data_IF_549850795792
#
_entry.id   IF_549850795792
#
_cell.length_a   1.000
_cell.length_b   1.000
_cell.length_c   1.000
_cell.angle_alpha   90.00
_cell.angle_beta   90.00
_cell.angle_gamma   90.00
#
_symmetry.space_group_name_H-M   'P 1'
#
loop_
_entity.id
_entity.type
_entity.pdbx_description
1 polymer ?
#
# COMPACT_ATOMS: atom_id res chain seq x y z
N UNK A 1 12.61 -12.37 5.57
CA UNK A 1 13.04 -10.54 4.39
C UNK A 1 12.04 -11.03 3.23
N UNK A 2 11.40 -9.64 2.70
CA UNK A 2 10.83 -9.09 2.16
C UNK A 2 11.01 -9.30 0.46
N UNK A 3 10.55 -9.23 -0.44
CA UNK A 3 11.09 -8.62 -2.02
C UNK A 3 11.04 -7.73 -1.98
N UNK A 4 10.14 -6.92 -1.40
CA UNK A 4 9.56 -5.41 -1.90
C UNK A 4 8.70 -5.38 -0.54
N UNK A 5 9.24 -3.72 -0.23
CA UNK A 5 8.05 -2.96 1.19
C UNK A 5 7.65 -1.56 -0.29
N UNK A 6 6.02 -1.61 0.11
CA UNK A 6 5.40 -0.43 -0.25
C UNK A 6 4.93 0.17 0.50
N UNK A 7 5.11 1.55 0.76
CA UNK A 7 4.90 2.28 1.80
C UNK A 7 3.58 3.28 1.51
N UNK A 8 2.68 3.29 2.28
CA UNK A 8 1.48 4.17 1.70
C UNK A 8 0.35 3.25 1.14
N UNK A 9 -0.73 4.00 1.25
CA UNK A 9 -2.19 2.97 0.79
C UNK A 9 -2.86 3.91 -0.15
N UNK A 10 -2.32 4.71 -0.60
CA UNK A 10 -2.90 5.63 -1.58
C UNK A 10 -3.36 5.38 -2.87
N UNK A 11 -3.67 5.60 -4.09
CA UNK A 11 -3.37 5.26 -5.20
C UNK A 11 -2.67 4.81 -5.75
N UNK A 12 -1.26 5.65 -5.65
CA UNK A 12 0.41 4.56 -6.09
C UNK A 12 0.61 3.32 -5.35
N UNK A 13 0.40 3.60 -4.08
CA UNK A 13 0.62 2.36 -3.19
C UNK A 13 -0.11 1.33 -3.54
N UNK A 14 -1.61 1.26 -3.58
CA UNK A 14 -2.66 0.27 -4.23
C UNK A 14 -2.12 -0.53 -5.36
N UNK A 15 -2.08 0.51 -6.18
CA UNK A 15 -1.22 -0.05 -7.83
C UNK A 15 -0.33 -0.88 -7.57
N UNK A 16 1.08 -0.15 -7.13
CA UNK A 16 2.50 -0.98 -6.64
C UNK A 16 1.61 -2.67 -6.01
N UNK A 17 0.90 -2.21 -4.95
CA UNK A 17 0.05 -3.88 -4.35
C UNK A 17 -0.42 -4.61 -5.41
N UNK A 18 -1.05 -3.76 -6.32
CA UNK A 18 -1.61 -5.19 -7.19
C UNK A 18 -1.17 -5.76 -7.80
N UNK A 19 0.05 -5.04 -8.67
CA UNK A 19 0.75 -5.59 -9.22
C UNK A 19 1.92 -6.40 -9.02
N UNK A 20 2.36 -5.78 -7.84
CA UNK A 20 3.34 -7.22 -6.82
C UNK A 20 2.39 -8.40 -7.06
N UNK A 21 1.41 -8.18 -6.40
CA UNK A 21 0.62 -9.51 -6.02
C UNK A 21 0.24 -10.41 -7.52
N UNK A 22 -0.11 -9.97 -8.39
CA UNK A 22 -0.03 -10.59 -9.84
C UNK A 22 1.01 -10.83 -10.07
N UNK A 23 2.40 -10.20 -10.17
CA UNK A 23 3.48 -10.88 -10.23
C UNK A 23 4.38 -11.75 -9.02
N UNK A 24 3.46 -12.62 -8.21
CA UNK A 24 3.81 -13.35 -7.06
C UNK A 24 5.31 -12.97 -6.31
N UNK A 25 5.33 -11.30 -6.46
CA UNK A 25 6.69 -11.29 -5.43
C UNK A 25 6.31 -10.68 -3.74
N UNK A 26 6.82 -11.25 -3.01
CA UNK A 26 6.74 -11.29 -1.71
C UNK A 26 7.13 -10.28 -1.00
N UNK A 27 5.89 -9.11 -0.77
CA UNK A 27 5.61 -8.02 -0.25
C UNK A 27 4.97 -8.04 1.03
N UNK A 28 5.23 -6.69 1.57
CA UNK A 28 4.80 -6.14 2.71
C UNK A 28 4.05 -4.84 2.45
N UNK A 29 2.59 -4.57 2.36
CA UNK A 29 2.32 -3.16 2.48
C UNK A 29 2.10 -2.52 3.65
N UNK A 30 2.61 -1.23 3.75
CA UNK A 30 2.90 -0.68 5.06
C UNK A 30 1.81 0.61 5.62
N UNK A 31 0.73 1.11 5.73
CA UNK A 31 -0.52 1.93 5.42
C UNK A 31 -0.96 2.46 6.67
N UNK A 32 -0.98 3.52 7.16
CA UNK A 32 -1.66 4.31 8.59
C UNK A 32 -3.17 3.56 8.31
N UNK A 33 -3.49 4.16 6.66
CA UNK A 33 -4.96 3.99 5.90
C UNK A 33 -4.93 3.91 4.68
N UNK A 34 -5.93 3.09 3.80
CA UNK A 34 -5.94 3.58 2.51
C UNK A 34 -6.86 4.32 2.37
N UNK A 35 -6.55 5.21 0.52
CA UNK A 35 -7.18 6.14 0.17
C UNK A 35 -5.96 7.25 0.14
N UNK A 36 -5.24 7.58 1.21
CA UNK A 36 -4.31 8.54 1.23
C UNK A 36 -5.18 9.45 1.68
N UNK A 37 -4.23 11.19 0.71
CA UNK A 37 -5.22 12.10 0.56
C UNK A 37 -6.42 12.29 -0.08
N UNK A 38 -6.61 11.10 -1.18
CA UNK A 38 -8.19 11.18 -1.44
C UNK A 38 -9.71 10.63 -0.94
N UNK A 39 -9.09 10.43 0.41
CA UNK A 39 -10.21 9.96 1.28
C UNK A 39 -10.93 11.76 1.34
N UNK A 40 -10.51 12.64 1.45
CA UNK A 40 -11.20 13.82 2.31
C UNK A 40 -11.75 14.69 1.29
N UNK A 41 -11.81 14.21 -0.02
CA UNK A 41 -12.84 14.62 -1.22
C UNK A 41 -13.75 13.71 -1.50
N UNK A 42 -15.15 14.87 -1.22
CA UNK A 42 -16.06 14.39 -1.26
C UNK A 42 -17.25 13.81 -3.11
N UNK A 43 -15.72 14.20 -3.74
CA UNK A 43 -16.27 13.95 -5.37
C UNK A 43 -15.04 13.82 -5.91
N UNK A 44 -14.22 12.50 -6.44
CA UNK A 44 -13.05 12.88 -7.53
C UNK A 44 -13.73 12.67 -8.65
N UNK A 45 -13.47 13.66 -9.62
CA UNK A 45 -13.81 13.34 -11.06
C UNK A 45 -12.74 13.04 -11.96
N UNK A 46 -11.24 13.02 -11.80
CA UNK A 46 -10.14 12.50 -12.74
C UNK A 46 -9.76 11.04 -12.19
N UNK A 47 -10.27 10.77 -11.51
CA UNK A 47 -10.39 9.04 -12.18
C UNK A 47 -10.55 8.24 -13.24
N UNK A 48 -9.44 8.26 -13.86
CA UNK A 48 -9.92 7.69 -15.01
C UNK A 48 -10.68 6.15 -15.39
N UNK A 49 -11.91 6.25 -15.86
CA UNK A 49 -12.42 5.08 -15.56
C UNK A 49 -13.68 4.85 -14.89
N UNK A 50 -13.96 6.21 -13.84
CA UNK A 50 -14.96 6.44 -13.16
C UNK A 50 -15.47 7.97 -13.31
N UNK A 51 -16.52 8.21 -14.04
CA UNK A 51 -17.05 9.48 -13.67
C UNK A 51 -17.01 10.76 -12.85
N UNK A 52 -17.57 9.71 -11.27
CA UNK A 52 -17.19 10.61 -10.79
C UNK A 52 -17.43 9.41 -9.33
N UNK A 53 -16.34 9.23 -8.59
CA UNK A 53 -16.65 9.02 -6.76
C UNK A 53 -16.43 9.67 -5.98
N UNK A 54 -16.68 9.06 -4.84
CA UNK A 54 -15.81 9.85 -3.65
C UNK A 54 -14.88 9.46 -2.79
N UNK A 55 -13.67 10.04 -2.15
CA UNK A 55 -13.07 9.62 -2.10
C UNK A 55 -12.99 8.53 -1.18
N UNK A 56 -13.65 8.68 0.01
CA UNK A 56 -14.15 7.12 0.94
C UNK A 56 -14.42 5.71 0.12
N UNK A 57 -15.21 5.69 -1.00
CA UNK A 57 -15.48 5.15 -2.06
C UNK A 57 -14.38 4.17 -2.64
N UNK A 58 -13.02 5.68 -3.19
CA UNK A 58 -12.11 5.83 -3.94
C UNK A 58 -11.35 4.69 -3.20
N UNK A 59 -11.11 4.97 -2.09
CA UNK A 59 -9.86 4.73 -1.06
C UNK A 59 -11.05 2.68 -0.67
N UNK A 60 -12.15 2.49 -0.55
CA UNK A 60 -12.38 1.40 -0.44
C UNK A 60 -12.18 0.31 -1.35
N UNK A 61 -12.86 1.02 -2.54
CA UNK A 61 -12.00 0.24 -3.73
C UNK A 61 -10.76 -0.20 -4.09
N UNK A 62 -9.33 0.35 -3.73
CA UNK A 62 -8.50 0.68 -3.30
C UNK A 62 -7.80 -0.87 -2.76
N UNK A 63 -8.30 -0.41 -1.29
CA UNK A 63 -8.30 -1.50 -0.28
C UNK A 63 -8.98 -2.88 -0.77
N UNK A 64 -9.85 -3.09 -1.58
CA UNK A 64 -10.31 -4.63 -1.80
C UNK A 64 -9.63 -5.21 -3.29
N UNK A 65 -9.33 -3.94 -3.82
CA UNK A 65 -8.63 -4.75 -4.71
C UNK A 65 -7.32 -5.36 -4.74
N UNK A 66 -6.45 -4.51 -3.75
CA UNK A 66 -5.14 -5.24 -3.31
C UNK A 66 -5.75 -6.43 -2.68
N UNK A 67 -7.02 -6.63 -1.84
CA UNK A 67 -6.74 -7.15 -0.68
C UNK A 67 -6.91 -8.52 -1.91
N UNK A 68 -7.97 -8.44 -2.96
CA UNK A 68 -8.45 -9.92 -3.59
C UNK A 68 -6.71 -10.62 -4.01
N UNK A 69 -5.71 -9.31 -5.01
CA UNK A 69 -4.90 -9.97 -5.21
C UNK A 69 -4.20 -10.72 -4.30
N UNK A 70 -3.75 -10.15 -2.99
CA UNK A 70 -3.07 -10.19 -1.93
C UNK A 70 -2.23 -11.87 -1.65
N UNK A 71 -3.56 -12.36 -1.29
CA UNK A 71 -3.74 -13.64 -1.04
C UNK A 71 -2.35 -14.23 0.20
N UNK A 72 -1.01 -15.20 -0.60
CA UNK A 72 0.12 -15.23 0.31
C UNK A 72 1.04 -14.36 -0.14
N UNK A 73 0.72 -13.26 -0.93
CA UNK A 73 2.08 -12.77 -1.86
C UNK A 73 2.39 -11.51 -1.09
N UNK A 74 1.32 -10.71 -0.55
CA UNK A 74 1.14 -9.07 0.08
C UNK A 74 0.73 -9.39 1.44
N UNK A 75 1.43 -9.27 2.24
CA UNK A 75 0.78 -8.94 3.77
C UNK A 75 0.48 -7.50 4.09
N UNK A 76 -0.52 -6.91 3.82
CA UNK A 76 -0.88 -5.99 4.78
C UNK A 76 -1.27 -5.53 5.86
N UNK A 77 0.10 -4.63 6.60
CA UNK A 77 -0.09 -3.68 7.75
C UNK A 77 -1.10 -2.33 7.28
N UNK A 78 -2.32 -2.38 7.63
CA UNK A 78 -2.80 -1.28 8.13
C UNK A 78 -3.02 -0.88 9.53
N UNK A 79 -2.61 0.23 9.80
CA UNK A 79 -2.99 0.91 11.01
C UNK A 79 -0.95 1.00 11.29
N UNK A 80 0.11 1.28 10.51
CA UNK A 80 1.21 1.00 11.14
C UNK A 80 1.80 2.49 10.60
N UNK A 81 2.38 3.13 11.20
CA UNK A 81 3.21 4.27 10.47
C UNK A 81 4.97 3.78 10.35
N UNK A 82 5.16 4.29 9.42
CA UNK A 82 6.33 3.85 9.31
C UNK A 82 7.36 5.01 9.99
N UNK A 83 8.59 4.85 10.37
CA UNK A 83 9.41 6.14 11.06
C UNK A 83 10.50 6.20 10.67
N UNK A 84 11.63 4.78 9.96
CA UNK A 84 12.80 5.05 10.04
C UNK A 84 12.97 4.10 8.57
N UNK A 85 14.17 4.57 7.72
CA UNK A 85 14.38 3.53 6.93
C UNK A 85 15.86 3.63 6.78
N UNK A 86 16.58 2.48 7.41
CA UNK A 86 18.09 2.44 7.22
C UNK A 86 18.49 1.02 5.72
N UNK A 87 20.00 1.29 5.84
CA UNK A 87 20.27 0.51 4.49
C UNK A 87 21.76 0.39 4.49
N UNK A 88 22.01 -0.69 5.96
CA UNK A 88 23.36 -0.85 6.16
C UNK A 88 23.61 -1.92 5.40
N UNK A 89 23.17 -2.94 4.51
CA UNK A 89 23.04 -3.81 4.20
C UNK A 89 21.92 -4.06 3.21
N UNK A 90 20.67 -4.47 3.76
CA UNK A 90 19.73 -4.52 3.19
C UNK A 90 19.06 -3.06 3.41
N UNK A 91 17.75 -3.09 3.38
CA UNK A 91 16.72 -1.75 3.74
C UNK A 91 15.73 -2.30 5.44
N UNK A 92 16.47 -1.28 5.64
CA UNK A 92 15.24 -1.86 7.42
C UNK A 92 14.26 -0.80 7.18
N UNK A 93 13.35 -0.94 7.57
CA UNK A 93 12.01 -0.14 7.60
C UNK A 93 11.62 -0.57 9.21
N UNK A 94 11.46 0.68 9.92
CA UNK A 94 11.20 0.55 11.01
C UNK A 94 9.39 1.04 10.86
N UNK A 95 8.70 0.69 11.56
CA UNK A 95 7.42 1.26 11.94
C UNK A 95 7.38 1.49 14.03
N UNK A 96 5.80 1.82 14.20
CA UNK A 96 5.58 1.82 15.42
C UNK A 96 5.00 0.73 15.88
N UNK A 97 5.23 -0.26 15.12
CA UNK A 97 5.05 -1.32 15.67
C UNK A 97 5.93 -2.79 15.41
N UNK A 98 6.66 -2.72 14.90
CA UNK A 98 8.01 -3.31 14.06
C UNK A 98 8.81 -2.95 13.58
N UNK A 99 9.67 -4.19 13.01
CA UNK A 99 11.08 -3.59 11.99
C UNK A 99 10.69 -4.67 10.70
N UNK A 100 10.71 -4.76 9.77
CA UNK A 100 10.52 -5.31 8.47
C UNK A 100 12.11 -5.23 7.39
N UNK A 101 12.86 -6.11 6.82
CA UNK A 101 13.88 -5.77 5.51
C UNK A 101 13.17 -6.41 4.46
N UNK A 102 13.95 -5.93 3.55
CA UNK A 102 13.44 -5.98 2.11
C UNK A 102 14.94 -5.82 1.01
N UNK A 103 14.72 -6.39 -0.13
CA UNK A 103 15.54 -5.70 -0.84
C UNK A 103 15.31 -4.75 -1.64
N UNK A 104 14.34 -4.00 -1.70
CA UNK A 104 13.32 -3.04 -2.62
C UNK A 104 12.46 -2.05 -1.78
N UNK A 105 12.73 -0.88 -1.98
CA UNK A 105 11.27 0.06 -1.62
C UNK A 105 10.53 0.36 -2.52
#
# INVERSE_FOLDING_TARGET
MYELIIIGGGPAGAAAGVYAARKQIKTVLIAESFGGQSIESKEIQNWIGTVAISGIDLAKNLKEHVKFYAKSFVDIKEGEKVIEITHPNTFIVKTNKGEYQTKTI
#
